data_IF_123956617591
#
_entry.id   IF_123956617591
#
_cell.length_a   1.000
_cell.length_b   1.000
_cell.length_c   1.000
_cell.angle_alpha   90.00
_cell.angle_beta   90.00
_cell.angle_gamma   90.00
#
_symmetry.space_group_name_H-M   'P 1'
#
loop_
_entity.id
_entity.type
_entity.pdbx_description
1 polymer ?
#
# COMPACT_ATOMS: atom_id res chain seq x y z
N UNK A 1 -22.06 45.94 42.16
CA UNK A 1 -22.32 45.80 40.80
C UNK A 1 -21.72 44.75 40.61
N UNK A 2 -22.51 43.56 40.54
CA UNK A 2 -21.82 42.22 40.21
C UNK A 2 -22.76 41.77 39.21
N UNK A 3 -22.61 41.86 37.77
CA UNK A 3 -23.49 41.19 36.63
C UNK A 3 -21.57 40.89 36.02
N UNK A 4 -21.48 39.73 35.01
CA UNK A 4 -20.63 38.95 34.34
C UNK A 4 -20.08 37.97 35.29
N UNK A 5 -21.26 36.77 35.50
CA UNK A 5 -21.26 34.98 35.45
C UNK A 5 -21.80 35.15 33.85
N UNK A 6 -22.22 35.27 33.39
CA UNK A 6 -23.32 34.55 32.12
C UNK A 6 -22.28 34.30 31.03
N UNK A 7 -21.83 35.86 30.21
CA UNK A 7 -20.77 35.83 29.36
C UNK A 7 -19.62 34.84 29.37
N UNK A 8 -19.39 34.56 30.24
CA UNK A 8 -17.89 33.49 30.31
C UNK A 8 -18.03 32.11 30.65
N UNK A 9 -19.75 32.06 31.29
CA UNK A 9 -20.46 30.63 30.87
C UNK A 9 -20.78 30.25 29.44
N UNK A 10 -21.30 31.20 28.38
CA UNK A 10 -21.36 30.89 26.95
C UNK A 10 -20.01 30.78 26.52
N UNK A 11 -19.12 32.38 26.78
CA UNK A 11 -17.91 31.99 25.71
C UNK A 11 -16.71 30.68 26.28
N UNK A 12 -17.07 29.81 27.29
CA UNK A 12 -16.83 28.71 27.44
C UNK A 12 -17.38 27.42 27.01
N UNK A 13 -18.48 27.64 26.55
CA UNK A 13 -19.59 26.74 26.06
C UNK A 13 -18.84 26.71 24.47
N UNK A 14 -19.07 28.17 24.06
CA UNK A 14 -18.72 28.32 22.67
C UNK A 14 -16.83 27.36 22.14
N UNK A 15 -16.32 28.26 23.24
CA UNK A 15 -15.25 26.64 22.61
C UNK A 15 -14.89 25.37 23.44
N UNK A 16 -15.57 25.26 23.97
CA UNK A 16 -16.02 23.29 24.51
C UNK A 16 -16.66 22.77 23.27
N UNK A 17 -17.44 23.80 22.57
CA UNK A 17 -18.47 23.40 21.05
C UNK A 17 -17.56 23.27 20.11
N UNK A 18 -16.00 24.24 20.12
CA UNK A 18 -15.22 24.34 18.77
C UNK A 18 -14.50 22.86 19.05
N UNK A 19 -14.07 22.63 20.19
CA UNK A 19 -13.21 21.36 20.92
C UNK A 19 -13.82 20.35 20.22
N UNK A 20 -15.00 20.17 20.49
CA UNK A 20 -15.69 19.25 19.89
C UNK A 20 -15.79 18.77 18.27
N UNK A 21 -16.09 19.98 17.74
CA UNK A 21 -16.08 20.08 16.54
C UNK A 21 -15.12 19.92 15.52
N UNK A 22 -14.09 20.55 16.17
CA UNK A 22 -12.89 20.28 15.67
C UNK A 22 -12.09 19.02 15.85
N UNK A 23 -12.08 18.45 16.87
CA UNK A 23 -11.44 17.06 17.08
C UNK A 23 -12.27 15.72 16.69
N UNK A 24 -13.63 16.20 16.56
CA UNK A 24 -14.22 15.08 15.89
C UNK A 24 -14.47 14.93 14.47
N UNK A 25 -13.71 16.02 13.93
CA UNK A 25 -13.55 15.71 12.55
C UNK A 25 -12.18 15.23 12.27
N UNK A 26 -10.94 14.98 13.25
CA UNK A 26 -10.13 14.02 13.08
C UNK A 26 -10.03 12.48 13.18
N UNK A 27 -11.41 12.36 13.52
CA UNK A 27 -11.13 10.87 13.99
C UNK A 27 -12.08 9.54 12.92
N UNK A 28 -11.73 10.10 11.34
CA UNK A 28 -12.42 9.06 10.37
C UNK A 28 -11.46 8.78 9.60
N UNK A 29 -10.51 9.23 9.26
CA UNK A 29 -9.10 8.50 8.49
C UNK A 29 -9.05 6.91 9.13
N UNK A 30 -10.05 6.19 8.65
CA UNK A 30 -10.02 4.95 8.87
C UNK A 30 -8.82 4.15 7.90
N UNK A 31 -8.22 3.19 8.82
CA UNK A 31 -7.10 2.99 8.12
C UNK A 31 -7.52 1.12 7.97
N UNK A 32 -8.66 1.28 7.11
CA UNK A 32 -9.28 -0.15 6.31
C UNK A 32 -8.23 -0.49 5.11
N UNK A 33 -7.40 -1.94 5.45
CA UNK A 33 -6.77 -1.73 4.36
C UNK A 33 -7.72 -1.80 2.42
N UNK A 34 -7.71 -0.41 2.13
CA UNK A 34 -8.74 -0.49 1.14
C UNK A 34 -7.98 -1.05 -0.17
N UNK A 35 -9.10 -1.77 -1.47
CA UNK A 35 -8.67 -2.64 -2.40
C UNK A 35 -7.36 -1.53 -3.23
N UNK A 36 -6.62 -2.46 -3.15
CA UNK A 36 -5.23 -1.95 -4.46
C UNK A 36 -5.53 -0.81 -5.66
N UNK A 37 -4.82 -0.09 -5.28
CA UNK A 37 -4.77 1.22 -6.75
C UNK A 37 -3.57 0.55 -7.54
N UNK A 38 -4.43 0.28 -8.62
CA UNK A 38 -2.86 -0.26 -9.95
C UNK A 38 -2.34 0.84 -10.28
N UNK A 39 -2.74 2.29 -10.72
CA UNK A 39 -2.03 3.54 -10.99
C UNK A 39 -0.71 3.57 -10.12
N UNK A 40 -1.61 3.63 -8.48
CA UNK A 40 -0.56 3.67 -7.60
C UNK A 40 1.16 2.70 -7.32
N UNK A 41 0.05 1.56 -7.69
CA UNK A 41 1.33 0.10 -7.36
C UNK A 41 1.77 0.52 -9.06
N UNK A 42 1.60 0.57 -10.03
CA UNK A 42 2.45 0.78 -11.40
C UNK A 42 3.48 1.55 -10.80
N UNK A 43 4.06 3.10 -10.47
CA UNK A 43 4.69 3.66 -9.62
C UNK A 43 5.52 2.68 -9.10
N UNK A 44 4.78 1.93 -7.84
CA UNK A 44 6.16 1.23 -6.57
C UNK A 44 6.81 0.55 -7.51
N UNK A 45 5.97 -0.54 -8.57
CA UNK A 45 6.07 -1.49 -9.44
C UNK A 45 7.80 -0.94 -10.45
N UNK A 46 7.52 0.26 -11.40
CA UNK A 46 8.36 0.51 -12.10
C UNK A 46 9.75 0.67 -11.41
N UNK A 47 9.44 1.55 -9.94
CA UNK A 47 10.69 1.84 -8.74
C UNK A 47 11.28 0.66 -8.50
N UNK A 48 10.55 -0.24 -8.28
CA UNK A 48 11.26 -0.96 -6.95
C UNK A 48 11.15 -2.47 -7.71
N UNK A 49 10.13 -3.00 -8.18
CA UNK A 49 10.31 -4.60 -9.08
C UNK A 49 10.96 -5.05 -9.96
N UNK A 50 10.28 -3.90 -11.05
CA UNK A 50 10.36 -3.79 -12.77
C UNK A 50 12.25 -4.76 -13.04
N UNK A 51 13.23 -3.87 -12.26
CA UNK A 51 14.61 -3.98 -12.53
C UNK A 51 14.51 -5.81 -12.94
N UNK A 52 13.47 -6.18 -11.80
CA UNK A 52 14.23 -8.17 -11.49
C UNK A 52 13.27 -8.25 -12.34
N UNK A 53 11.97 -7.59 -12.30
CA UNK A 53 10.65 -8.29 -13.09
C UNK A 53 10.69 -8.05 -14.07
N UNK A 54 11.17 -7.07 -15.14
CA UNK A 54 10.82 -6.45 -16.59
C UNK A 54 9.45 -5.42 -16.26
N UNK A 55 9.96 -4.85 -17.20
CA UNK A 55 8.40 -3.40 -17.52
C UNK A 55 7.30 -4.40 -17.89
N UNK A 56 7.05 -5.74 -18.50
CA UNK A 56 6.34 -6.32 -19.06
C UNK A 56 5.35 -7.63 -17.93
N UNK A 57 6.61 -7.72 -17.23
CA UNK A 57 6.80 -8.85 -16.30
C UNK A 57 6.84 -10.14 -16.13
N UNK A 58 7.86 -10.06 -17.19
CA UNK A 58 8.44 -11.58 -17.67
C UNK A 58 9.52 -12.26 -17.25
N UNK A 59 9.83 -11.66 -15.79
CA UNK A 59 11.17 -12.30 -15.25
C UNK A 59 12.71 -11.66 -15.87
N UNK A 60 12.07 -10.77 -16.96
CA UNK A 60 13.52 -10.69 -18.10
C UNK A 60 13.83 -9.19 -17.66
N UNK A 61 13.51 -8.39 -16.55
CA UNK A 61 14.56 -7.01 -16.23
C UNK A 61 16.10 -7.24 -16.07
N UNK A 62 16.50 -6.19 -15.92
CA UNK A 62 17.59 -6.45 -16.13
C UNK A 62 18.83 -6.88 -15.61
N UNK A 63 18.34 -7.09 -13.88
CA UNK A 63 18.91 -8.16 -13.25
C UNK A 63 18.39 -9.16 -12.86
N UNK A 64 17.08 -9.63 -13.28
CA UNK A 64 16.43 -10.26 -13.09
C UNK A 64 16.63 -11.59 -14.22
N UNK A 65 17.21 -11.56 -15.48
CA UNK A 65 16.93 -12.59 -16.47
C UNK A 65 18.26 -13.68 -16.01
N UNK A 66 19.34 -13.51 -15.71
CA UNK A 66 20.09 -13.76 -15.03
C UNK A 66 20.24 -14.33 -13.35
N UNK A 67 19.25 -14.68 -12.82
CA UNK A 67 19.55 -14.84 -11.78
C UNK A 67 18.70 -16.22 -11.29
N UNK A 68 19.34 -17.34 -10.42
CA UNK A 68 19.09 -18.64 -10.50
C UNK A 68 18.54 -18.85 -9.23
N UNK A 69 17.08 -18.99 -8.47
CA UNK A 69 16.18 -18.96 -9.97
C UNK A 69 15.56 -17.63 -10.61
N UNK A 70 15.49 -17.56 -11.28
CA UNK A 70 14.79 -16.14 -12.14
C UNK A 70 13.93 -15.79 -11.76
N UNK A 71 13.65 -14.55 -11.94
CA UNK A 71 12.38 -13.49 -11.44
C UNK A 71 11.24 -14.22 -11.69
N UNK A 72 10.11 -14.35 -11.00
CA UNK A 72 8.67 -14.57 -11.63
C UNK A 72 8.30 -14.30 -12.76
N UNK A 73 7.16 -14.58 -13.99
CA UNK A 73 7.25 -14.00 -14.76
C UNK A 73 5.31 -13.79 -14.57
N UNK A 74 5.02 -12.94 -14.39
CA UNK A 74 3.47 -12.57 -14.16
C UNK A 74 2.78 -12.46 -15.26
N UNK A 75 3.25 -12.78 -16.19
CA UNK A 75 2.23 -13.47 -17.42
C UNK A 75 1.94 -14.66 -17.93
N UNK A 76 2.61 -15.71 -17.11
CA UNK A 76 2.39 -16.83 -17.01
C UNK A 76 1.07 -17.33 -15.64
N UNK A 77 -0.05 -17.43 -16.66
CA UNK A 77 -1.65 -17.99 -15.54
C UNK A 77 -0.99 -19.18 -14.65
N UNK A 78 -0.56 -19.92 -14.77
CA UNK A 78 -0.18 -21.15 -13.79
C UNK A 78 0.87 -20.56 -12.52
N UNK A 79 1.61 -19.77 -12.55
CA UNK A 79 2.76 -19.32 -12.19
C UNK A 79 1.83 -18.40 -10.91
N UNK A 80 0.64 -17.87 -11.66
CA UNK A 80 -0.28 -16.72 -10.79
C UNK A 80 -1.22 -16.74 -10.31
N UNK A 81 -1.37 -18.20 -10.31
CA UNK A 81 -2.91 -19.16 -9.53
C UNK A 81 -2.13 -18.82 -8.06
N UNK A 82 -1.97 -17.95 -7.57
CA UNK A 82 -1.84 -17.42 -6.14
C UNK A 82 -2.95 -16.55 -5.75
N UNK A 83 -3.29 -16.82 -4.71
CA UNK A 83 -4.10 -15.73 -3.88
C UNK A 83 -3.25 -14.24 -3.74
N UNK A 84 -4.23 -13.23 -3.32
CA UNK A 84 -3.58 -11.83 -3.29
C UNK A 84 -3.28 -12.34 -1.55
N UNK A 85 -3.33 -12.82 -0.80
CA UNK A 85 -2.35 -13.10 0.56
C UNK A 85 -0.92 -13.48 0.37
N UNK A 86 -1.26 -14.46 -0.44
CA UNK A 86 0.24 -14.92 -0.98
C UNK A 86 0.90 -14.01 -1.48
N UNK A 87 0.62 -13.21 -2.26
CA UNK A 87 1.42 -12.12 -3.00
C UNK A 87 1.52 -11.35 -2.03
N UNK A 88 0.84 -10.82 -1.42
CA UNK A 88 1.14 -9.41 0.06
C UNK A 88 2.30 -10.44 0.55
N UNK A 89 2.14 -11.69 1.34
CA UNK A 89 3.62 -12.28 1.76
C UNK A 89 4.12 -12.50 1.10
N UNK A 90 4.25 -12.63 0.21
CA UNK A 90 5.76 -12.66 -0.79
C UNK A 90 6.43 -11.47 -1.17
N UNK A 91 5.51 -10.74 -1.28
CA UNK A 91 6.02 -9.01 -1.37
C UNK A 91 6.76 -8.77 0.33
N UNK A 92 5.58 -9.18 1.17
CA UNK A 92 6.67 -8.60 2.70
C UNK A 92 7.72 -9.13 2.75
N UNK A 93 7.73 -10.39 2.69
CA UNK A 93 9.48 -11.69 3.44
C UNK A 93 10.07 -11.33 2.65
N UNK A 94 9.56 -11.24 1.22
CA UNK A 94 10.53 -11.86 0.47
C UNK A 94 10.18 -13.39 -0.19
N UNK A 95 11.51 -14.51 -0.98
CA UNK A 95 11.16 -15.61 -1.29
C UNK A 95 12.66 -16.03 -0.79
N UNK A 96 12.53 -17.24 0.30
CA UNK A 96 13.73 -17.66 0.93
C UNK A 96 14.39 -18.17 -0.20
N UNK A 97 15.77 -18.79 -0.69
CA UNK A 97 16.56 -18.84 -1.38
C UNK A 97 16.43 -18.26 -2.83
N UNK A 98 16.25 -17.13 -2.85
CA UNK A 98 16.33 -16.43 -4.12
C UNK A 98 16.45 -14.81 -3.97
N UNK A 99 16.97 -14.15 -4.77
CA UNK A 99 17.51 -12.42 -4.48
C UNK A 99 16.16 -11.80 -4.20
N UNK A 100 14.88 -12.14 -4.87
CA UNK A 100 13.56 -10.96 -3.78
C UNK A 100 13.51 -11.38 -2.37
N UNK A 101 13.97 -10.23 -2.15
CA UNK A 101 14.27 -9.74 -0.57
C UNK A 101 12.69 -9.07 -0.52
N UNK A 102 12.44 -9.16 1.29
CA UNK A 102 11.30 -9.03 1.41
C UNK A 102 10.94 -6.84 1.72
N UNK A 103 9.93 -6.58 1.62
CA UNK A 103 9.39 -4.90 1.42
C UNK A 103 8.75 -4.80 2.80
N UNK A 104 8.35 -5.20 3.53
CA UNK A 104 7.53 -5.31 4.90
C UNK A 104 8.17 -3.41 5.42
N UNK A 105 9.20 -3.28 5.43
CA UNK A 105 9.98 -2.46 5.93
C UNK A 105 9.94 -1.36 5.34
N UNK A 106 9.84 -0.83 3.87
CA UNK A 106 9.94 0.15 3.49
C UNK A 106 8.83 0.29 2.43
N UNK A 107 7.89 -0.66 2.62
CA UNK A 107 6.54 -0.01 1.64
C UNK A 107 5.82 -0.32 3.20
N UNK A 108 4.60 0.64 3.14
CA UNK A 108 3.41 0.14 3.86
C UNK A 108 2.57 -0.88 3.41
N UNK A 109 1.51 -1.48 4.22
CA UNK A 109 0.42 -2.56 3.79
C UNK A 109 -0.46 -1.96 1.82
N UNK A 110 -0.65 -0.59 2.41
CA UNK A 110 -1.73 0.14 1.42
C UNK A 110 -0.25 -0.08 0.31
N UNK A 111 0.75 0.49 0.25
CA UNK A 111 1.77 0.45 -0.95
C UNK A 111 1.46 -0.77 -1.49
N UNK A 112 2.14 -1.85 -0.65
CA UNK A 112 2.11 -3.32 -0.87
C UNK A 112 0.82 -4.23 -1.51
N UNK A 113 -0.41 -3.43 -1.47
CA UNK A 113 -1.77 -4.08 -1.99
C UNK A 113 -1.88 -3.58 -3.34
N UNK A 114 -1.78 -2.14 -3.57
CA UNK A 114 -1.30 -1.16 -4.81
C UNK A 114 -1.04 -1.87 -5.19
N UNK A 115 1.07 -2.78 -5.20
CA UNK A 115 1.72 -3.34 -6.19
C UNK A 115 1.03 -4.27 -6.62
N UNK A 116 0.29 -5.41 -5.88
CA UNK A 116 -0.23 -6.39 -5.94
C UNK A 116 -1.59 -6.32 -6.99
N UNK A 117 -2.52 -5.08 -6.90
CA UNK A 117 -3.53 -4.60 -8.31
C UNK A 117 -3.16 -4.76 -9.03
N UNK A 118 -1.30 -3.91 -9.24
CA UNK A 118 -0.47 -3.75 -10.54
C UNK A 118 -0.41 -4.88 -11.27
N UNK A 119 0.62 -5.51 -10.23
CA UNK A 119 1.07 -6.94 -10.68
C UNK A 119 -0.13 -8.15 -11.80
N UNK A 120 -1.51 -8.22 -10.81
CA UNK A 120 -2.92 -8.74 -11.64
C UNK A 120 -3.09 -8.16 -12.70
N UNK A 121 -2.46 -6.58 -13.59
CA UNK A 121 -3.08 -6.55 -14.71
C UNK A 121 -2.35 -7.37 -15.67
N UNK A 122 -1.03 -8.32 -15.10
CA UNK A 122 0.23 -8.88 -16.68
C UNK A 122 -1.13 -9.98 -16.81
N UNK A 123 -1.70 -10.92 -15.85
CA UNK A 123 -2.28 -11.86 -15.96
C UNK A 123 -3.94 -11.72 -16.57
N UNK A 124 -4.05 -10.21 -16.67
CA UNK A 124 -5.85 -10.27 -17.14
C UNK A 124 -5.89 -10.30 -18.69
N UNK A 125 -4.81 -10.16 -19.86
CA UNK A 125 -4.86 -10.55 -20.77
C UNK A 125 -4.15 -12.07 -21.26
#
# INVERSE_FOLDING_TARGET
>A
MQQEPRSKFIFLMIVILFLIIFFGAYITKSSASEKGNAEAGKKIYDARCGLCHGAAGKGDGPAGASLNPKAADFTDKAKMNKSDDELFKLISDGVKGTAMMGFASSLSEQERQDVIAYIRTFSKK
#
